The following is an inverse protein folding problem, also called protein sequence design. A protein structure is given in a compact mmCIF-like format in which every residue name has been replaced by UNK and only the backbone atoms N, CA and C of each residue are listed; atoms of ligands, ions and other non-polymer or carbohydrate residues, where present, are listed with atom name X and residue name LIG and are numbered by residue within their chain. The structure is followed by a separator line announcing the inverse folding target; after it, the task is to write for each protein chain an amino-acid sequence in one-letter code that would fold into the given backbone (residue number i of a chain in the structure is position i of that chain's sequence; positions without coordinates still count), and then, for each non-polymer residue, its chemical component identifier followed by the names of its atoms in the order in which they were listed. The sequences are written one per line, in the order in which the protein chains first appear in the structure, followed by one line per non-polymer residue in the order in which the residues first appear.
data_IF_017812304627
#
_entry.id   IF_017812304627
#
_cell.length_a   1.000
_cell.length_b   1.000
_cell.length_c   1.000
_cell.angle_alpha   90.00
_cell.angle_beta   90.00
_cell.angle_gamma   90.00
#
_symmetry.space_group_name_H-M   'P 1'
#
loop_
_entity.id
_entity.type
_entity.pdbx_description
1 polymer ?
#
# COMPACT_ATOMS: atom_id res chain seq x y z
N UNK A 1 -2.56 -5.16 -13.81
CA UNK A 1 -3.42 -4.63 -12.51
C UNK A 1 -1.81 -3.99 -11.80
N UNK A 2 -2.63 -2.63 -11.49
CA UNK A 2 -2.43 -1.63 -10.25
C UNK A 2 -2.31 -1.97 -9.27
N UNK A 3 -0.88 -2.65 -9.29
CA UNK A 3 -0.64 -3.45 -7.69
C UNK A 3 0.33 -2.61 -6.94
N UNK A 4 0.67 -1.09 -7.42
CA UNK A 4 1.30 -0.25 -6.75
C UNK A 4 0.04 0.46 -6.19
N UNK A 5 -0.93 0.32 -6.50
CA UNK A 5 -1.93 1.37 -6.08
C UNK A 5 -3.18 0.72 -5.18
N UNK A 6 -3.53 2.18 -4.30
CA UNK A 6 -4.08 2.09 -3.75
C UNK A 6 -5.68 2.46 -3.55
N UNK A 7 -6.87 2.78 -3.13
CA UNK A 7 -7.68 3.63 -3.55
C UNK A 7 -9.06 3.47 -2.32
N UNK A 8 -9.69 4.54 -1.68
CA UNK A 8 -10.32 5.08 -0.88
C UNK A 8 -11.50 5.85 -1.36
N UNK A 9 -12.48 5.30 -1.17
CA UNK A 9 -14.17 6.21 -1.79
C UNK A 9 -14.90 6.46 -0.52
N UNK A 10 -14.85 7.79 0.52
CA UNK A 10 -15.92 8.51 1.04
C UNK A 10 -17.06 9.32 0.63
N UNK A 11 -18.00 9.10 1.44
CA UNK A 11 -19.42 9.79 0.84
C UNK A 11 -20.17 10.50 2.29
N UNK A 12 -19.72 11.55 1.94
CA UNK A 12 -20.26 12.30 3.17
C UNK A 12 -21.22 13.06 2.91
N UNK A 13 -22.79 12.82 3.88
CA UNK A 13 -23.52 13.99 3.50
C UNK A 13 -24.05 13.67 4.95
N UNK A 14 -24.75 15.84 5.10
CA UNK A 14 -24.89 16.24 5.95
C UNK A 14 -26.49 16.00 6.07
N UNK A 15 -26.85 15.00 7.05
CA UNK A 15 -28.02 14.73 7.59
C UNK A 15 -29.00 15.83 8.22
N UNK A 16 -28.77 16.79 9.21
CA UNK A 16 -29.76 17.61 9.68
C UNK A 16 -28.87 18.98 10.13
N UNK A 17 -28.08 19.76 8.63
CA UNK A 17 -27.29 20.64 9.01
C UNK A 17 -26.82 21.08 7.33
N UNK A 18 -26.57 22.39 6.77
CA UNK A 18 -26.29 23.01 6.36
C UNK A 18 -24.72 23.71 6.39
N UNK A 19 -24.19 23.48 6.03
CA UNK A 19 -22.72 24.00 6.14
C UNK A 19 -21.85 24.38 5.51
N UNK A 20 -20.24 25.07 5.27
CA UNK A 20 -19.21 24.94 4.68
C UNK A 20 -18.05 23.76 5.22
N UNK A 21 -18.11 22.94 4.53
CA UNK A 21 -17.48 21.64 4.99
C UNK A 21 -15.87 21.87 4.42
N UNK A 22 -14.94 21.78 5.18
CA UNK A 22 -13.38 21.66 4.54
C UNK A 22 -13.51 20.02 4.94
N UNK A 23 -12.00 19.25 3.94
CA UNK A 23 -11.98 18.19 3.59
C UNK A 23 -10.02 18.21 3.47
N UNK A 24 -9.88 17.52 4.21
CA UNK A 24 -8.34 17.44 4.27
C UNK A 24 -7.85 16.03 4.27
N UNK A 25 -7.47 15.97 3.08
CA UNK A 25 -6.07 14.78 3.08
C UNK A 25 -4.69 14.60 2.97
N UNK A 26 -4.09 13.86 3.72
CA UNK A 26 -2.55 13.89 4.07
C UNK A 26 -2.17 12.97 3.63
N UNK A 27 -0.67 13.01 3.44
CA UNK A 27 0.33 11.56 3.53
C UNK A 27 1.35 12.03 5.36
N UNK A 28 1.21 11.29 6.06
CA UNK A 28 2.25 11.23 7.00
C UNK A 28 3.61 10.56 7.39
N UNK A 29 4.52 10.90 7.59
CA UNK A 29 5.75 10.27 7.31
C UNK A 29 6.08 9.90 8.59
N UNK A 30 5.49 10.68 9.62
CA UNK A 30 5.83 10.41 11.05
C UNK A 30 5.60 9.34 11.60
N UNK A 31 4.76 8.48 10.90
CA UNK A 31 3.93 7.21 11.59
C UNK A 31 5.74 6.56 12.05
N UNK A 32 5.00 5.70 13.75
CA UNK A 32 5.81 4.96 14.45
C UNK A 32 5.59 3.65 14.44
N UNK A 33 6.55 2.71 15.02
CA UNK A 33 6.13 1.68 15.27
C UNK A 33 5.30 1.22 16.75
N UNK A 34 4.77 1.69 17.36
CA UNK A 34 4.31 1.59 18.66
C UNK A 34 2.97 0.84 18.82
N UNK A 35 2.32 -0.13 18.20
CA UNK A 35 1.32 -0.36 18.46
C UNK A 35 1.46 -1.75 19.29
N UNK A 36 2.87 -2.04 19.44
CA UNK A 36 2.70 -3.65 20.35
C UNK A 36 3.91 -3.28 21.69
N UNK A 37 2.63 -2.79 23.13
CA UNK A 37 3.46 -2.60 23.98
C UNK A 37 4.78 -3.41 24.70
N UNK A 38 5.37 -4.39 23.73
CA UNK A 38 6.71 -4.97 24.30
C UNK A 38 7.48 -4.71 23.31
N UNK A 39 7.59 -3.97 22.62
CA UNK A 39 8.45 -3.63 21.64
C UNK A 39 8.97 -2.23 21.97
N UNK A 40 7.91 -1.06 22.81
CA UNK A 40 7.99 0.67 22.96
C UNK A 40 9.30 0.98 23.54
N UNK A 41 9.99 -0.05 23.97
CA UNK A 41 11.75 0.36 24.24
C UNK A 41 12.91 0.10 23.14
N UNK A 42 12.42 -0.32 21.96
CA UNK A 42 13.32 -0.25 20.76
C UNK A 42 12.76 1.05 20.28
N UNK A 43 13.90 1.30 19.04
CA UNK A 43 13.47 2.75 18.28
C UNK A 43 11.99 2.03 17.50
N UNK A 44 11.25 3.47 17.58
CA UNK A 44 10.31 3.02 17.26
C UNK A 44 10.03 4.08 15.70
N UNK A 45 11.12 4.69 15.56
CA UNK A 45 11.49 5.84 14.52
C UNK A 45 11.66 5.55 13.20
N UNK A 46 11.56 4.84 12.00
CA UNK A 46 12.21 4.14 10.86
C UNK A 46 12.62 4.88 9.87
N UNK A 47 11.52 6.06 9.68
CA UNK A 47 11.52 6.53 8.35
C UNK A 47 12.67 7.89 8.49
N UNK A 48 13.56 8.53 7.19
CA UNK A 48 13.90 9.56 7.39
C UNK A 48 13.17 10.40 5.73
N UNK A 49 12.87 11.88 6.44
CA UNK A 49 11.67 12.34 5.01
C UNK A 49 13.23 12.56 4.20
N UNK A 50 12.56 12.33 2.69
CA UNK A 50 13.69 13.29 1.82
C UNK A 50 12.83 14.18 1.23
N UNK A 51 11.53 14.30 0.74
CA UNK A 51 10.79 15.17 0.28
C UNK A 51 9.18 15.21 0.54
N UNK A 52 8.70 16.35 0.38
CA UNK A 52 6.88 16.08 0.54
C UNK A 52 6.89 17.66 -0.14
N UNK A 53 5.58 17.20 -1.16
CA UNK A 53 5.68 18.29 -2.56
C UNK A 53 4.15 18.38 -2.47
N UNK A 54 3.30 19.64 -2.81
CA UNK A 54 2.41 19.97 -3.57
C UNK A 54 2.41 19.51 -5.14
N UNK A 55 1.38 19.24 -5.77
CA UNK A 55 1.16 19.06 -6.88
C UNK A 55 0.15 19.75 -7.23
N UNK A 56 0.03 20.95 -7.39
CA UNK A 56 -1.30 21.65 -8.29
C UNK A 56 -1.39 21.29 -9.39
N UNK A 57 -3.16 20.94 -10.04
CA UNK A 57 -2.48 20.30 -11.48
C UNK A 57 -1.87 21.35 -12.45
N UNK A 58 -1.43 20.58 -13.01
CA UNK A 58 -0.24 21.34 -14.63
C UNK A 58 -0.57 20.91 -15.62
N UNK A 59 -1.50 21.86 -16.59
CA UNK A 59 -1.71 21.76 -18.33
C UNK A 59 -0.93 22.55 -19.32
N UNK A 60 -0.48 22.83 -19.85
CA UNK A 60 -0.26 23.58 -20.86
C UNK A 60 -0.96 24.87 -20.98
N UNK A 61 -2.14 25.04 -20.58
CA UNK A 61 -2.91 26.32 -20.43
C UNK A 61 -2.48 27.18 -19.17
N UNK A 62 -1.73 26.53 -18.04
CA UNK A 62 -1.29 26.69 -16.69
C UNK A 62 -2.02 26.26 -15.73
N UNK A 63 -2.43 26.69 -14.56
CA UNK A 63 -2.32 26.36 -13.08
C UNK A 63 -3.75 25.93 -13.02
N UNK A 64 -3.66 24.25 -13.24
CA UNK A 64 -5.47 23.81 -12.60
C UNK A 64 -5.25 24.08 -11.67
N UNK A 65 -6.65 23.74 -11.00
CA UNK A 65 -7.09 23.04 -9.87
C UNK A 65 -6.37 21.77 -9.59
N UNK A 66 -6.03 21.37 -8.65
CA UNK A 66 -5.00 20.38 -8.33
C UNK A 66 -4.57 20.18 -6.97
N UNK A 67 -5.21 19.15 -6.26
CA UNK A 67 -5.07 18.55 -5.19
C UNK A 67 -4.14 17.57 -4.66
N UNK A 68 -3.15 16.76 -5.65
CA UNK A 68 -2.21 16.03 -5.52
C UNK A 68 -0.94 16.68 -4.83
N UNK A 69 -0.79 15.40 -3.98
CA UNK A 69 0.48 15.25 -3.14
C UNK A 69 1.08 14.52 -2.69
N UNK A 70 2.88 14.60 -2.87
CA UNK A 70 3.65 13.26 -2.87
C UNK A 70 4.36 13.77 -1.48
N UNK A 71 4.96 12.21 -1.22
CA UNK A 71 5.66 12.22 -0.25
C UNK A 71 6.67 10.95 -0.68
N UNK A 72 8.43 11.78 -0.01
CA UNK A 72 9.28 10.95 -0.45
C UNK A 72 9.86 9.99 0.86
N UNK A 73 10.80 9.15 1.15
CA UNK A 73 11.00 8.86 2.78
C UNK A 73 12.15 7.56 2.41
N UNK A 74 12.87 7.65 3.34
CA UNK A 74 13.85 6.46 2.76
C UNK A 74 13.52 5.43 4.90
N UNK A 75 13.78 4.20 4.82
CA UNK A 75 14.06 3.29 6.12
C UNK A 75 15.56 4.04 6.93
N UNK A 76 15.22 4.30 8.10
CA UNK A 76 16.77 4.97 8.93
C UNK A 76 18.12 4.05 8.43
N UNK A 77 17.62 2.96 8.75
CA UNK A 77 18.90 2.29 8.84
C UNK A 77 18.93 1.17 7.70
N UNK A 78 18.15 0.42 6.63
CA UNK A 78 18.37 -0.13 5.70
C UNK A 78 18.02 0.51 4.44
N UNK A 79 17.97 2.06 4.49
CA UNK A 79 17.92 3.02 3.17
C UNK A 79 16.98 2.56 2.28
N UNK A 80 16.43 1.73 2.52
CA UNK A 80 15.30 1.24 1.21
C UNK A 80 14.57 2.70 1.35
N UNK A 81 14.26 2.97 -0.22
CA UNK A 81 13.57 4.47 -0.73
C UNK A 81 11.73 3.98 -0.64
N UNK A 82 11.45 5.19 -0.42
CA UNK A 82 9.53 4.77 -0.42
C UNK A 82 9.01 6.41 -1.19
N UNK A 83 8.26 6.09 -2.14
CA UNK A 83 7.25 7.08 -2.30
C UNK A 83 5.72 6.91 -2.54
N UNK A 84 4.97 7.71 -2.11
CA UNK A 84 4.07 8.01 -1.97
C UNK A 84 3.62 9.11 -2.65
N UNK A 85 2.29 8.44 -3.60
CA UNK A 85 1.90 10.00 -4.64
C UNK A 85 0.14 9.55 -4.72
N UNK A 86 -0.42 10.74 -4.36
CA UNK A 86 -1.66 10.81 -4.19
C UNK A 86 -2.82 11.84 -5.66
N UNK A 87 -3.58 11.09 -6.09
CA UNK A 87 -5.03 12.50 -6.54
C UNK A 87 -6.06 11.91 -5.50
N UNK A 88 -6.42 12.96 -6.06
CA UNK A 88 -8.33 13.54 -5.20
C UNK A 88 -8.88 13.61 -6.75
N UNK A 89 -10.56 13.19 -6.02
CA UNK A 89 -11.58 13.57 -7.16
C UNK A 89 -12.82 13.78 -6.01
N UNK A 90 -13.49 15.03 -5.66
CA UNK A 90 -14.78 15.20 -5.29
C UNK A 90 -15.69 15.45 -6.14
N UNK A 91 -16.80 14.52 -6.09
CA UNK A 91 -18.18 14.90 -6.70
C UNK A 91 -19.58 15.30 -6.09
N UNK A 92 -20.58 15.76 -6.78
CA UNK A 92 -21.42 16.03 -6.42
C UNK A 92 -22.70 16.23 -7.17
N UNK A 93 -23.82 15.12 -7.49
CA UNK A 93 -24.81 15.33 -8.05
C UNK A 93 -24.19 13.99 -9.02
N UNK A 94 -23.14 13.22 -9.32
CA UNK A 94 -23.16 12.67 -10.54
C UNK A 94 -21.63 13.77 -11.39
N UNK A 95 -21.17 14.95 -10.94
CA UNK A 95 -20.22 15.68 -11.68
C UNK A 95 -19.10 15.95 -10.97
N UNK A 96 -17.88 16.02 -11.59
CA UNK A 96 -16.37 16.19 -10.91
C UNK A 96 -16.89 17.76 -10.33
N UNK A 97 -16.25 18.03 -9.07
CA UNK A 97 -15.85 19.37 -8.97
C UNK A 97 -14.37 19.60 -9.11
N UNK A 98 -14.17 20.92 -9.73
CA UNK A 98 -12.51 21.43 -9.59
C UNK A 98 -12.40 22.39 -8.95
N UNK A 99 -11.45 21.82 -7.40
CA UNK A 99 -12.02 23.13 -6.70
C UNK A 99 -10.36 22.97 -6.22
N UNK A 100 -10.15 24.23 -5.91
CA UNK A 100 -8.51 24.92 -5.75
C UNK A 100 -8.22 24.01 -4.00
N UNK A 101 -7.77 23.54 -4.14
CA UNK A 101 -6.72 23.08 -2.70
C UNK A 101 -5.79 23.71 -2.38
N UNK A 102 -5.82 24.39 -1.04
CA UNK A 102 -4.68 24.77 -0.11
C UNK A 102 -3.67 23.73 -0.03
N UNK A 103 -2.32 23.71 -0.59
CA UNK A 103 -1.33 22.81 0.03
C UNK A 103 -0.46 23.13 1.36
N UNK A 104 -0.41 22.30 2.56
CA UNK A 104 0.35 22.72 3.82
C UNK A 104 1.19 21.59 3.59
N UNK A 105 2.47 22.28 3.25
CA UNK A 105 3.53 21.75 2.66
C UNK A 105 4.86 21.38 4.01
N UNK A 106 4.64 20.37 5.15
CA UNK A 106 5.68 20.72 6.49
C UNK A 106 6.71 19.53 6.00
N UNK A 107 7.86 19.47 7.23
CA UNK A 107 8.61 18.01 6.90
C UNK A 107 8.58 16.82 6.61
N UNK A 108 7.37 16.72 7.41
CA UNK A 108 7.23 15.34 7.91
C UNK A 108 5.93 15.13 7.29
N UNK A 109 4.90 15.91 6.69
CA UNK A 109 3.69 15.61 6.09
C UNK A 109 3.29 16.51 5.35
N UNK A 110 2.30 16.18 3.90
CA UNK A 110 1.72 16.61 3.57
C UNK A 110 0.28 16.92 3.09
N UNK A 111 -0.30 17.87 3.31
CA UNK A 111 -1.57 17.90 3.29
C UNK A 111 -2.22 18.77 1.83
N UNK A 112 -3.55 18.42 1.28
CA UNK A 112 -4.04 19.17 0.63
C UNK A 112 -5.34 19.61 1.29
N UNK A 113 -6.03 20.31 1.58
CA UNK A 113 -7.48 20.95 2.17
C UNK A 113 -8.13 22.11 0.77
N UNK A 114 -9.66 21.52 0.83
CA UNK A 114 -10.51 22.14 0.15
C UNK A 114 -11.25 22.03 0.80
N UNK A 115 -12.19 23.04 0.68
CA UNK A 115 -13.85 23.62 0.80
C UNK A 115 -14.95 23.62 0.28
N UNK A 116 -15.93 23.58 0.40
CA UNK A 116 -17.17 23.89 -0.37
C UNK A 116 -18.34 23.96 0.42
N UNK A 117 -19.38 24.95 -0.21
CA UNK A 117 -20.51 24.54 0.84
C UNK A 117 -21.37 23.53 0.63
N UNK A 118 -22.27 22.43 1.45
CA UNK A 118 -23.07 21.45 1.17
C UNK A 118 -24.33 21.64 2.14
N UNK A 119 -25.28 21.50 1.18
CA UNK A 119 -26.40 21.21 1.92
C UNK A 119 -27.16 20.39 3.03
N UNK A 120 -27.82 20.21 3.63
CA UNK A 120 -28.53 19.08 4.40
C UNK A 120 -28.87 17.65 3.04
N UNK A 121 -28.81 16.62 3.37
CA UNK A 121 -29.37 15.75 2.40
C UNK A 121 -28.37 15.73 1.15
N UNK A 122 -27.19 16.88 0.84
CA UNK A 122 -26.70 16.72 -0.36
C UNK A 122 -25.09 15.67 -0.58
N UNK A 123 -25.50 15.07 -1.13
CA UNK A 123 -24.25 14.18 -0.85
C UNK A 123 -23.09 14.30 -1.53
N UNK A 124 -22.05 14.32 -1.05
CA UNK A 124 -20.46 14.49 -1.54
C UNK A 124 -19.22 13.36 -1.38
N UNK A 125 -18.82 12.83 -2.59
CA UNK A 125 -18.01 11.96 -2.75
C UNK A 125 -16.27 12.43 -2.76
N UNK A 126 -15.45 11.86 -1.97
CA UNK A 126 -14.47 12.22 -2.32
C UNK A 126 -13.66 10.89 -2.43
N UNK A 127 -13.02 11.01 -3.53
CA UNK A 127 -12.17 9.62 -3.69
C UNK A 127 -10.51 10.62 -3.90
N UNK A 128 -9.82 8.94 -3.38
CA UNK A 128 -8.31 9.10 -2.88
C UNK A 128 -7.64 7.62 -3.63
N UNK A 129 -6.73 8.23 -4.81
CA UNK A 129 -6.11 7.19 -5.39
C UNK A 129 -3.93 7.24 -4.45
N UNK A 130 -3.85 6.54 -4.40
CA UNK A 130 -2.24 6.56 -4.08
C UNK A 130 -1.27 5.76 -5.15
N UNK A 131 -0.41 5.89 -5.62
CA UNK A 131 0.61 5.02 -5.78
C UNK A 131 2.18 4.65 -5.09
N UNK A 132 2.14 4.14 -4.33
CA UNK A 132 3.44 3.35 -3.72
C UNK A 132 4.49 2.48 -4.66
N UNK A 133 5.60 3.11 -4.55
CA UNK A 133 6.69 2.32 -4.99
C UNK A 133 8.00 2.37 -3.80
N UNK A 134 8.81 1.39 -4.11
CA UNK A 134 9.99 1.16 -2.95
C UNK A 134 11.37 0.87 -3.95
N UNK A 135 12.52 1.11 -3.44
CA UNK A 135 13.60 0.82 -4.00
C UNK A 135 14.24 -0.84 -3.82
N UNK A 136 12.54 -1.49 -4.36
CA UNK A 136 12.88 -2.92 -3.88
C UNK A 136 12.57 -3.21 -5.51
N UNK A 137 11.59 -2.23 -5.69
CA UNK A 137 10.48 -3.34 -7.14
C UNK A 137 11.85 -3.07 -8.52
N UNK A 138 11.49 -3.78 -9.48
CA UNK A 138 12.37 -4.73 -10.40
C UNK A 138 12.87 -3.48 -11.24
N UNK A 139 12.19 -2.20 -11.34
CA UNK A 139 12.60 -1.61 -12.12
C UNK A 139 13.77 -0.71 -11.36
N UNK A 140 14.18 -0.78 -10.19
CA UNK A 140 15.67 -0.46 -9.58
C UNK A 140 16.76 -1.50 -9.68
N UNK A 141 16.51 -2.84 -9.83
CA UNK A 141 17.60 -3.27 -9.54
C UNK A 141 19.09 -2.96 -9.76
N UNK A 142 18.82 -2.36 -11.03
CA UNK A 142 20.17 -1.69 -11.76
C UNK A 142 20.26 -0.42 -11.40
N UNK A 143 19.92 0.22 -10.64
CA UNK A 143 20.54 1.42 -10.57
C UNK A 143 21.20 1.53 -9.52
N UNK A 144 22.64 1.84 -9.95
CA UNK A 144 24.19 2.34 -9.73
C UNK A 144 23.41 3.62 -9.05
N UNK A 145 23.38 4.59 -8.67
CA UNK A 145 23.37 5.86 -7.88
C UNK A 145 22.25 6.28 -7.33
N UNK A 146 22.28 6.24 -6.06
CA UNK A 146 21.05 6.56 -5.17
C UNK A 146 20.46 8.45 -5.60
N UNK A 147 21.03 8.96 -5.94
CA UNK A 147 20.57 10.12 -6.39
C UNK A 147 19.43 10.01 -7.59
N UNK A 148 20.18 9.22 -8.67
CA UNK A 148 18.71 8.49 -9.51
C UNK A 148 17.77 7.74 -9.68
N UNK A 149 18.14 7.10 -8.46
CA UNK A 149 17.14 6.00 -7.63
C UNK A 149 15.79 6.94 -7.22
N UNK A 150 16.43 7.90 -6.23
CA UNK A 150 15.46 8.67 -5.57
C UNK A 150 14.26 9.21 -6.86
N UNK A 151 14.64 9.85 -7.73
CA UNK A 151 14.25 10.74 -8.72
C UNK A 151 13.49 9.92 -9.67
N UNK A 152 14.04 8.48 -9.85
CA UNK A 152 13.50 7.43 -10.46
C UNK A 152 11.93 6.98 -9.78
N UNK A 153 12.30 6.77 -8.60
CA UNK A 153 10.99 6.16 -7.73
C UNK A 153 10.22 7.39 -7.68
N UNK A 154 10.00 8.49 -7.21
CA UNK A 154 9.56 9.74 -8.02
C UNK A 154 8.88 9.79 -8.67
N UNK A 155 9.28 9.58 -9.90
CA UNK A 155 8.96 9.44 -11.36
C UNK A 155 8.01 8.48 -11.60
N UNK A 156 8.18 7.26 -11.11
CA UNK A 156 7.50 6.18 -11.49
C UNK A 156 6.04 6.01 -10.94
N UNK A 157 5.78 6.72 -9.49
CA UNK A 157 4.59 7.05 -8.17
C UNK A 157 3.96 7.74 -9.48
N UNK A 158 4.77 9.11 -10.11
CA UNK A 158 3.95 9.98 -10.51
C UNK A 158 3.50 9.44 -11.91
N UNK A 159 3.94 8.74 -12.60
CA UNK A 159 3.78 8.03 -14.18
C UNK A 159 2.43 6.92 -13.77
N UNK A 160 2.54 6.26 -12.47
CA UNK A 160 1.56 4.94 -12.28
C UNK A 160 0.50 5.63 -12.12
N UNK A 161 -0.13 6.96 -11.85
CA UNK A 161 -1.44 7.60 -11.36
C UNK A 161 -1.60 8.51 -12.92
N UNK A 162 -1.01 8.22 -14.01
CA UNK A 162 -1.07 9.32 -14.97
C UNK A 162 -2.46 9.22 -15.61
N UNK A 163 -2.58 7.89 -15.82
CA UNK A 163 -4.28 6.89 -16.65
C UNK A 163 -4.88 6.95 -15.33
N UNK A 164 -4.44 6.99 -14.36
CA UNK A 164 -5.53 6.34 -12.96
C UNK A 164 -5.96 7.81 -12.40
N UNK A 165 -7.49 8.63 -12.29
CA UNK A 165 -7.66 9.30 -11.48
C UNK A 165 -8.86 9.24 -10.51
N UNK A 166 -9.16 8.25 -10.85
CA UNK A 166 -10.98 7.62 -10.04
C UNK A 166 -10.21 6.59 -9.22
N UNK A 167 -11.37 6.42 -8.33
CA UNK A 167 -11.97 4.72 -7.56
C UNK A 167 -12.11 3.82 -8.58
N UNK A 168 -12.95 4.42 -9.48
CA UNK A 168 -13.66 3.41 -9.88
C UNK A 168 -12.46 2.50 -10.96
N UNK A 169 -11.41 2.80 -11.45
CA UNK A 169 -10.68 2.84 -12.53
C UNK A 169 -9.92 1.77 -11.62
N UNK A 170 -9.50 1.55 -9.94
CA UNK A 170 -9.21 0.75 -9.84
C UNK A 170 -9.89 -0.34 -9.06
N UNK A 171 -11.29 -0.49 -8.81
CA UNK A 171 -11.89 -1.09 -8.40
C UNK A 171 -12.34 -2.25 -9.68
N UNK A 172 -12.82 -1.69 -10.39
CA UNK A 172 -13.37 -2.60 -11.32
C UNK A 172 -12.42 -3.75 -11.67
N UNK A 173 -10.70 -3.25 -12.33
CA UNK A 173 -10.12 -4.26 -12.34
C UNK A 173 -9.69 -4.98 -11.38
N UNK A 174 -9.18 -4.48 -9.71
CA UNK A 174 -9.45 -5.11 -8.51
C UNK A 174 -10.57 -6.35 -8.21
N UNK A 175 -11.53 -6.22 -8.22
CA UNK A 175 -12.78 -7.30 -9.06
C UNK A 175 -12.40 -8.19 -9.59
N UNK A 176 -12.29 -7.75 -11.21
CA UNK A 176 -11.18 -8.81 -11.98
C UNK A 176 -10.33 -10.16 -11.41
N UNK A 177 -9.44 -9.44 -10.93
CA UNK A 177 -8.64 -10.28 -10.08
C UNK A 177 -9.24 -11.47 -9.08
N UNK A 178 -9.60 -10.34 -7.88
CA UNK A 178 -10.48 -11.31 -6.95
C UNK A 178 -11.32 -12.25 -7.83
N UNK A 179 -11.43 -12.38 -8.70
CA UNK A 179 -12.84 -13.29 -8.91
C UNK A 179 -11.86 -14.23 -9.36
N UNK A 180 -10.95 -14.08 -10.36
CA UNK A 180 -10.22 -15.27 -10.70
C UNK A 180 -9.05 -15.97 -9.51
N UNK A 181 -8.87 -15.11 -8.19
CA UNK A 181 -8.24 -15.69 -7.33
C UNK A 181 -9.25 -16.68 -6.93
N UNK A 182 -10.51 -16.21 -6.43
CA UNK A 182 -11.40 -16.91 -5.71
C UNK A 182 -11.70 -18.27 -6.77
N UNK A 183 -11.76 -18.39 -7.95
CA UNK A 183 -11.90 -19.41 -8.40
C UNK A 183 -10.98 -20.16 -8.40
N UNK A 184 -9.77 -19.96 -8.26
CA UNK A 184 -8.87 -21.26 -7.76
C UNK A 184 -8.71 -21.58 -6.27
N UNK A 185 -9.03 -20.93 -5.47
CA UNK A 185 -8.93 -21.14 -4.36
C UNK A 185 -9.94 -21.28 -2.92
N UNK A 186 -11.29 -21.11 -3.71
CA UNK A 186 -12.80 -21.30 -2.86
C UNK A 186 -12.38 -22.92 -2.19
N UNK A 187 -13.31 -22.61 -1.27
CA UNK A 187 -13.15 -23.84 -0.58
C UNK A 187 -14.79 -23.96 -0.01
N UNK A 188 -15.95 -24.77 -0.87
CA UNK A 188 -17.04 -24.60 -0.24
C UNK A 188 -17.62 -25.81 0.78
N UNK A 189 -17.90 -25.31 1.68
CA UNK A 189 -18.70 -26.10 2.94
C UNK A 189 -20.10 -25.73 2.56
N UNK A 190 -20.93 -27.25 2.70
CA UNK A 190 -22.46 -27.09 2.67
C UNK A 190 -22.88 -27.29 4.31
N UNK A 191 -24.24 -26.84 4.27
CA UNK A 191 -24.94 -27.02 5.64
C UNK A 191 -24.07 -26.11 6.84
N UNK A 192 -23.36 -25.30 6.27
CA UNK A 192 -22.78 -24.10 7.35
C UNK A 192 -22.19 -22.90 7.36
N UNK A 193 -22.98 -21.59 6.73
CA UNK A 193 -23.19 -20.43 6.75
C UNK A 193 -21.63 -19.99 7.75
N UNK A 194 -21.67 -20.30 9.09
CA UNK A 194 -20.56 -19.87 9.56
C UNK A 194 -19.10 -19.88 9.37
N UNK A 195 -19.33 -21.64 9.34
CA UNK A 195 -17.58 -22.35 8.71
C UNK A 195 -17.46 -21.65 7.55
N UNK A 196 -18.25 -21.54 6.45
CA UNK A 196 -17.84 -21.19 5.04
C UNK A 196 -17.56 -19.48 5.34
N UNK A 197 -18.29 -19.02 5.78
CA UNK A 197 -17.65 -17.14 6.75
C UNK A 197 -16.36 -17.35 6.99
N UNK A 198 -15.45 -18.38 7.61
CA UNK A 198 -14.30 -18.44 8.54
C UNK A 198 -13.57 -18.90 7.47
N UNK A 199 -13.86 -19.80 6.56
CA UNK A 199 -12.68 -20.66 5.97
C UNK A 199 -12.22 -19.26 4.68
N UNK A 200 -13.39 -18.89 4.43
CA UNK A 200 -13.04 -17.51 3.30
C UNK A 200 -12.18 -16.62 3.84
N UNK A 201 -12.38 -16.14 5.45
CA UNK A 201 -11.66 -15.22 6.21
C UNK A 201 -10.34 -15.15 6.05
N UNK A 202 -9.80 -16.91 6.43
CA UNK A 202 -8.68 -17.61 6.90
C UNK A 202 -7.74 -17.36 5.19
N UNK A 203 -8.46 -17.80 4.08
CA UNK A 203 -8.27 -17.98 2.75
C UNK A 203 -7.67 -16.52 2.18
N UNK A 204 -8.69 -15.78 2.41
CA UNK A 204 -8.76 -14.28 2.52
C UNK A 204 -7.08 -13.84 3.08
N UNK A 205 -7.20 -14.04 4.30
CA UNK A 205 -5.91 -13.64 4.93
C UNK A 205 -4.78 -14.21 3.77
N UNK A 206 -4.42 -15.31 3.86
CA UNK A 206 -3.38 -15.90 3.21
C UNK A 206 -3.31 -15.26 2.15
N UNK A 207 -4.20 -14.81 0.93
CA UNK A 207 -4.04 -14.37 -0.44
C UNK A 207 -3.21 -13.10 -0.19
N UNK A 208 -3.89 -12.44 0.76
CA UNK A 208 -3.27 -10.48 0.96
C UNK A 208 -1.99 -11.09 1.84
N UNK A 209 -1.51 -12.03 2.05
CA UNK A 209 -0.23 -12.05 2.66
C UNK A 209 1.07 -12.13 1.94
N UNK A 210 0.96 -13.37 1.02
CA UNK A 210 1.61 -13.71 -0.15
C UNK A 210 0.58 -13.33 -1.61
N UNK A 211 1.05 -13.18 -2.08
CA UNK A 211 0.24 -12.12 -3.41
C UNK A 211 1.30 -13.12 -4.82
N UNK A 212 0.17 -13.68 -5.63
CA UNK A 212 0.81 -14.55 -7.27
C UNK A 212 1.15 -13.55 -7.90
N UNK A 213 0.88 -12.63 -7.74
CA UNK A 213 0.75 -11.49 -8.39
C UNK A 213 2.92 -10.66 -8.50
N UNK A 214 3.37 -11.19 -7.22
CA UNK A 214 4.93 -10.83 -7.38
C UNK A 214 5.54 -12.00 -6.74
N UNK A 215 5.80 -13.46 -7.63
CA UNK A 215 6.86 -14.35 -8.00
C UNK A 215 8.14 -14.18 -7.80
N UNK A 216 8.78 -12.66 -7.96
CA UNK A 216 10.20 -12.47 -8.11
C UNK A 216 10.55 -11.65 -6.86
N UNK A 217 9.57 -11.47 -6.08
CA UNK A 217 9.99 -10.36 -4.50
C UNK A 217 10.87 -11.42 -4.05
N UNK A 218 12.33 -10.97 -3.09
CA UNK A 218 12.37 -11.69 -2.21
C UNK A 218 12.29 -11.38 -1.17
N UNK A 219 10.95 -12.08 -0.56
CA UNK A 219 10.16 -11.94 0.65
C UNK A 219 9.49 -13.69 0.95
N UNK A 220 9.42 -13.44 2.30
CA UNK A 220 9.22 -14.79 2.78
C UNK A 220 8.03 -14.61 3.27
N UNK A 221 7.40 -15.86 4.57
CA UNK A 221 5.71 -15.57 4.95
C UNK A 221 5.97 -15.58 6.74
N UNK A 222 5.93 -14.23 6.61
CA UNK A 222 5.67 -13.82 8.14
C UNK A 222 4.61 -13.96 8.68
N UNK A 223 4.98 -14.46 10.15
CA UNK A 223 3.67 -15.25 11.02
C UNK A 223 2.70 -14.47 11.26
N UNK A 224 2.69 -12.91 10.74
CA UNK A 224 1.38 -12.06 11.23
C UNK A 224 1.04 -11.08 9.82
N UNK A 225 1.46 -12.06 8.61
CA UNK A 225 1.43 -10.91 7.57
C UNK A 225 1.82 -9.93 7.39
N UNK A 226 1.30 -9.16 6.92
CA UNK A 226 1.04 -7.67 6.70
C UNK A 226 0.35 -6.88 7.47
N UNK A 227 -0.20 -7.41 8.66
CA UNK A 227 -1.04 -6.35 9.05
C UNK A 227 -0.95 -6.38 10.82
N UNK A 228 0.14 -5.79 10.55
CA UNK A 228 0.76 -5.21 12.19
C UNK A 228 2.38 -5.24 12.73
N UNK A 229 2.44 -5.32 13.69
CA UNK A 229 3.99 -4.80 14.30
C UNK A 229 4.64 -6.38 14.69
N UNK A 230 3.57 -7.01 15.21
CA UNK A 230 3.56 -8.41 15.61
C UNK A 230 4.43 -8.87 15.18
N UNK A 231 5.81 -9.60 16.05
CA UNK A 231 6.90 -10.59 15.44
C UNK A 231 7.49 -9.87 14.50
N UNK A 232 7.56 -8.34 14.46
CA UNK A 232 8.28 -7.52 13.23
C UNK A 232 8.05 -7.80 11.75
N UNK A 233 7.87 -8.71 11.38
CA UNK A 233 7.78 -9.36 10.30
C UNK A 233 8.41 -10.39 9.85
N UNK A 234 8.90 -10.80 10.65
CA UNK A 234 10.05 -12.02 11.17
C UNK A 234 9.34 -13.11 10.51
N UNK A 235 9.89 -13.98 9.86
CA UNK A 235 9.76 -15.54 8.88
C UNK A 235 10.48 -16.45 10.06
N UNK A 236 9.08 -17.34 10.47
CA UNK A 236 9.27 -18.54 11.04
C UNK A 236 9.06 -19.70 10.78
N UNK A 237 9.34 -20.66 11.59
CA UNK A 237 8.55 -22.15 11.14
C UNK A 237 7.29 -22.22 10.33
N UNK A 238 6.31 -20.96 10.94
CA UNK A 238 5.30 -20.89 10.58
C UNK A 238 5.06 -21.43 9.59
N UNK A 239 5.61 -20.58 8.27
CA UNK A 239 5.66 -21.17 6.81
C UNK A 239 5.19 -22.22 6.51
N UNK A 240 5.38 -23.16 7.45
CA UNK A 240 4.79 -25.05 6.98
C UNK A 240 3.55 -25.45 7.17
N UNK A 241 3.16 -24.34 8.22
CA UNK A 241 1.27 -24.33 8.53
C UNK A 241 0.63 -23.60 7.31
N UNK A 242 1.34 -22.77 6.36
CA UNK A 242 0.51 -21.74 5.14
C UNK A 242 1.21 -22.16 4.03
N UNK A 243 1.95 -23.04 3.58
CA UNK A 243 3.13 -23.82 2.58
C UNK A 243 2.32 -24.76 1.95
N UNK A 244 1.42 -26.08 2.30
CA UNK A 244 0.52 -26.56 1.84
C UNK A 244 -0.39 -25.94 1.15
N UNK A 245 -0.73 -24.79 1.98
CA UNK A 245 -2.03 -24.24 0.48
C UNK A 245 -1.53 -23.19 -0.81
N UNK A 246 -0.37 -22.90 -0.58
CA UNK A 246 0.32 -22.07 -1.67
C UNK A 246 0.86 -23.13 -2.65
N UNK A 247 1.44 -24.66 -2.06
CA UNK A 247 1.72 -25.77 -2.63
C UNK A 247 0.57 -26.35 -3.89
N UNK A 248 -1.10 -26.32 -2.91
CA UNK A 248 -2.24 -26.99 -3.53
C UNK A 248 -2.32 -25.74 -4.73
N UNK A 249 -2.74 -24.87 -4.47
CA UNK A 249 -3.42 -23.89 -5.12
C UNK A 249 -2.45 -22.54 -6.03
N UNK A 250 -1.65 -22.34 -5.61
CA UNK A 250 -0.20 -21.33 -6.17
C UNK A 250 0.90 -21.35 -5.96
N UNK A 251 1.23 -22.36 -6.73
CA UNK A 251 2.72 -23.57 -6.67
C UNK A 251 3.75 -22.70 -6.64
N UNK A 252 3.66 -21.36 -7.86
CA UNK A 252 4.50 -20.52 -7.93
C UNK A 252 5.08 -20.02 -6.91
N UNK A 253 3.79 -19.16 -6.06
CA UNK A 253 4.28 -18.22 -4.52
C UNK A 253 4.85 -19.42 -3.83
N UNK A 254 4.43 -20.62 -4.10
CA UNK A 254 5.79 -21.57 -3.39
C UNK A 254 6.63 -21.82 -3.69
N UNK A 255 7.08 -21.84 -4.98
CA UNK A 255 8.50 -21.76 -5.19
C UNK A 255 9.47 -20.36 -5.24
N UNK A 256 8.51 -19.23 -4.91
CA UNK A 256 9.01 -18.59 -4.63
C UNK A 256 9.30 -17.75 -3.20
N UNK A 257 8.68 -18.47 -2.10
CA UNK A 257 9.57 -18.44 -0.67
C UNK A 257 10.18 -19.61 -0.39
N UNK A 258 10.42 -20.74 -1.21
CA UNK A 258 11.49 -21.66 -1.23
C UNK A 258 12.46 -21.46 -1.49
N UNK A 259 12.68 -20.31 -2.32
CA UNK A 259 13.35 -19.78 -3.31
C UNK A 259 14.17 -18.34 -2.20
N UNK A 260 13.41 -17.82 -1.38
CA UNK A 260 13.77 -16.69 -0.45
C UNK A 260 14.41 -17.63 0.28
N UNK A 261 14.59 -19.23 1.19
CA UNK A 261 14.97 -19.91 1.52
C UNK A 261 16.36 -20.01 1.22
N UNK A 262 16.05 -20.62 0.18
CA UNK A 262 17.73 -20.99 -0.75
C UNK A 262 18.86 -19.51 -0.99
N UNK A 263 18.25 -18.54 -1.19
CA UNK A 263 18.88 -17.51 -1.22
C UNK A 263 19.85 -16.91 0.24
N UNK A 264 19.15 -17.83 1.31
CA UNK A 264 20.13 -17.42 2.49
C UNK A 264 20.30 -18.67 3.06
N UNK A 265 20.71 -19.48 2.19
CA UNK A 265 21.29 -20.76 2.72
C UNK A 265 22.92 -20.08 3.25
N UNK A 266 23.63 -19.41 2.74
CA UNK A 266 25.25 -19.20 3.00
C UNK A 266 24.92 -18.39 4.14
N UNK A 267 24.18 -17.71 4.45
CA UNK A 267 23.65 -17.00 5.76
C UNK A 267 23.47 -17.82 6.91
N UNK A 268 22.81 -18.60 6.48
CA UNK A 268 22.16 -19.93 7.57
C UNK A 268 23.46 -21.18 7.83
N UNK A 269 24.53 -21.01 6.91
CA UNK A 269 26.07 -21.93 6.85
C UNK A 269 26.59 -20.82 8.12
N UNK A 270 26.88 -19.94 7.90
CA UNK A 270 27.65 -18.89 8.23
C UNK A 270 27.36 -19.00 10.02
N UNK A 271 25.75 -18.58 10.63
CA UNK A 271 25.47 -19.30 11.28
C UNK A 271 25.94 -20.38 11.94
N UNK A 272 25.50 -21.35 11.23
CA UNK A 272 26.16 -22.99 11.78
C UNK A 272 26.99 -22.98 12.42
N UNK A 273 28.33 -22.62 11.10
CA UNK A 273 29.21 -22.50 11.83
C UNK A 273 30.30 -21.35 12.91
N UNK A 274 29.59 -20.38 13.02
CA UNK A 274 29.65 -19.43 14.28
C UNK A 274 29.39 -20.49 15.75
N UNK A 275 28.74 -21.65 15.35
CA UNK A 275 27.87 -22.06 16.45
C UNK A 275 28.67 -23.70 16.76
N UNK A 276 29.81 -23.70 15.95
CA UNK A 276 29.71 -25.25 15.68
C UNK A 276 29.39 -26.16 14.96
N UNK A 277 28.25 -25.92 14.54
CA UNK A 277 27.83 -27.07 13.41
C UNK A 277 27.77 -27.10 11.85
N UNK A 278 27.76 -27.83 11.06
CA UNK A 278 28.28 -27.58 9.76
C UNK A 278 26.70 -27.53 9.12
#
# INVERSE_FOLDING_TARGET
HAYHCCGVNYRVVPENYSATITLRSSIEGDVINDNVSRYRDLNQVHLNILSTEGHPGLDEAGPQPGNSILLQCETSHSKVGVTMFAKHATWRGGEELHLDAKMDIGPKCVSAEWTLDVAQGQAIVVEKVVSVFTSYDEEFKDAEDREDRDKCLKRLAMEELEDVTYFSQLLDPHRRVWLDIWDKSDILVDGDRFVQTMIRAHTYHLLITASHHREKVDAGLPARGLSGEGYRGHVFWDEVYMFPFYLSKFPEVAKSHLQYRIRRLDSARKYAAANGYR
#
